data_IF_284005841376
#
_entry.id   IF_284005841376
#
_cell.length_a   1.000
_cell.length_b   1.000
_cell.length_c   1.000
_cell.angle_alpha   90.00
_cell.angle_beta   90.00
_cell.angle_gamma   90.00
#
_symmetry.space_group_name_H-M   'P 1'
#
loop_
_entity.id
_entity.type
_entity.pdbx_description
1 polymer ?
#
# COMPACT_ATOMS: atom_id res chain seq x y z
N UNK A 1 -1.89 26.26 0.89
CA UNK A 1 -3.02 25.47 1.66
C UNK A 1 -3.18 23.76 1.03
N UNK A 2 -3.35 24.15 0.01
CA UNK A 2 -4.02 22.89 -0.50
C UNK A 2 -2.58 21.32 -0.89
N UNK A 3 -1.88 22.50 -1.45
CA UNK A 3 -0.52 21.78 -1.04
C UNK A 3 0.11 20.77 -0.17
N UNK A 4 -0.16 21.64 0.87
CA UNK A 4 0.27 21.27 2.00
C UNK A 4 -0.60 19.82 2.75
N UNK A 5 -1.97 20.31 2.93
CA UNK A 5 -3.21 18.74 2.74
C UNK A 5 -2.81 17.80 2.22
N UNK A 6 -2.87 17.64 0.46
CA UNK A 6 -2.18 16.82 -0.09
C UNK A 6 -1.38 16.03 0.17
N UNK A 7 -0.13 16.60 0.43
CA UNK A 7 1.13 16.25 1.01
C UNK A 7 0.91 15.80 2.06
N UNK A 8 0.32 15.51 3.38
CA UNK A 8 0.12 15.11 4.33
C UNK A 8 -0.70 13.75 4.36
N UNK A 9 -2.23 13.85 2.82
CA UNK A 9 -2.83 12.69 2.55
C UNK A 9 -1.94 11.52 2.10
N UNK A 10 -1.04 12.15 1.22
CA UNK A 10 0.56 11.18 0.42
C UNK A 10 1.07 10.42 1.74
N UNK A 11 1.65 11.75 2.50
CA UNK A 11 2.62 11.07 3.60
C UNK A 11 1.30 9.62 4.44
N UNK A 12 0.49 9.64 4.82
CA UNK A 12 -0.43 8.54 5.08
C UNK A 12 -0.41 7.21 4.29
N UNK A 13 -0.47 7.71 3.28
CA UNK A 13 -0.88 6.28 2.19
C UNK A 13 1.13 6.23 2.01
N UNK A 14 2.08 6.92 2.42
CA UNK A 14 3.66 6.23 2.23
C UNK A 14 3.78 5.15 3.82
N UNK A 15 2.41 5.21 4.26
CA UNK A 15 3.28 4.20 5.47
C UNK A 15 2.38 3.36 5.91
N UNK A 16 1.05 3.35 4.70
CA UNK A 16 -0.02 2.41 4.53
C UNK A 16 -0.19 2.05 3.46
N UNK A 17 0.27 2.01 2.14
CA UNK A 17 -0.24 1.91 1.17
C UNK A 17 1.43 2.16 0.30
N UNK A 18 2.03 1.12 -0.66
CA UNK A 18 2.94 1.20 -1.01
C UNK A 18 2.98 1.51 -2.33
N UNK A 19 1.92 1.07 -3.27
CA UNK A 19 1.01 1.37 -4.64
C UNK A 19 0.46 2.44 -4.60
N UNK A 20 -0.08 3.08 -4.14
CA UNK A 20 -1.28 4.18 -3.71
C UNK A 20 -0.22 5.46 -3.30
N UNK A 21 0.45 4.97 -2.42
CA UNK A 21 1.52 5.98 -2.46
C UNK A 21 2.68 6.68 -3.47
N UNK A 22 3.14 5.52 -4.58
CA UNK A 22 3.72 5.58 -5.27
C UNK A 22 3.08 6.78 -6.53
N UNK A 23 2.25 5.93 -6.65
CA UNK A 23 0.68 6.70 -7.53
C UNK A 23 0.67 8.27 -7.52
N UNK A 24 0.36 8.20 -6.21
CA UNK A 24 0.19 9.75 -5.84
C UNK A 24 0.99 10.70 -5.79
N UNK A 25 2.53 10.04 -5.53
CA UNK A 25 3.79 10.86 -5.37
C UNK A 25 3.96 11.32 -6.63
N UNK A 26 4.04 10.22 -7.64
CA UNK A 26 4.47 10.31 -9.20
C UNK A 26 3.45 11.70 -10.06
N UNK A 27 2.17 11.73 -9.65
CA UNK A 27 1.08 12.46 -10.11
C UNK A 27 1.41 14.05 -9.73
N UNK A 28 1.46 13.77 -8.12
CA UNK A 28 1.84 15.40 -7.66
C UNK A 28 2.89 16.07 -8.01
N UNK A 29 4.13 14.78 -8.54
CA UNK A 29 5.21 15.44 -8.51
C UNK A 29 5.28 16.11 -10.62
N UNK A 30 4.78 15.54 -11.04
CA UNK A 30 4.20 15.73 -12.89
C UNK A 30 3.53 16.68 -12.78
N UNK A 31 2.49 16.96 -12.07
CA UNK A 31 1.59 18.66 -12.08
C UNK A 31 2.22 19.50 -11.49
N UNK A 32 3.32 19.80 -10.34
CA UNK A 32 3.91 20.61 -9.84
C UNK A 32 5.00 20.58 -10.94
N UNK A 33 5.57 19.86 -11.74
CA UNK A 33 6.62 19.96 -12.81
C UNK A 33 6.23 20.87 -13.93
N UNK A 34 4.76 20.38 -14.46
CA UNK A 34 4.05 20.98 -15.49
C UNK A 34 3.60 22.64 -14.97
N UNK A 35 3.64 22.79 -13.71
CA UNK A 35 3.16 23.63 -13.30
C UNK A 35 4.60 24.76 -13.32
N UNK A 36 5.46 24.42 -13.00
CA UNK A 36 6.93 25.16 -12.48
C UNK A 36 7.19 25.24 -13.68
N UNK A 37 7.01 24.58 -14.74
CA UNK A 37 7.28 25.03 -16.33
C UNK A 37 6.33 25.79 -16.96
N UNK A 38 5.56 25.98 -16.13
CA UNK A 38 4.32 27.10 -16.91
C UNK A 38 3.66 26.72 -17.96
N UNK A 39 3.33 25.57 -18.10
CA UNK A 39 2.55 24.57 -19.13
C UNK A 39 1.41 24.30 -18.60
N UNK A 40 0.75 24.77 -17.14
CA UNK A 40 -0.30 24.44 -16.20
C UNK A 40 -1.01 25.89 -15.91
N UNK A 41 -1.90 26.45 -15.61
CA UNK A 41 -2.67 27.56 -14.63
C UNK A 41 -2.84 27.40 -13.05
N UNK A 42 -2.54 28.34 -12.54
CA UNK A 42 -2.45 27.80 -11.19
C UNK A 42 -4.55 27.66 -10.90
N UNK A 43 -5.08 27.83 -11.56
CA UNK A 43 -6.46 26.83 -11.38
C UNK A 43 -6.55 25.81 -12.14
N UNK A 44 -6.12 25.42 -12.99
CA UNK A 44 -5.63 24.22 -13.32
C UNK A 44 -4.97 23.21 -12.19
N UNK A 45 -4.07 23.76 -11.88
CA UNK A 45 -3.28 22.89 -10.23
C UNK A 45 -4.15 22.54 -9.05
N UNK A 46 -5.49 23.56 -8.71
CA UNK A 46 -6.03 23.45 -8.10
C UNK A 46 -6.88 22.43 -8.17
N UNK A 47 -7.35 22.73 -9.68
CA UNK A 47 -8.48 21.38 -10.19
C UNK A 47 -8.19 19.74 -10.08
N UNK A 48 -7.10 19.62 -10.49
CA UNK A 48 -6.37 18.28 -10.45
C UNK A 48 -5.96 18.01 -9.16
N UNK A 49 -5.56 18.87 -8.35
CA UNK A 49 -5.37 18.13 -7.00
C UNK A 49 -6.37 18.37 -6.26
N UNK A 50 -7.75 18.94 -5.93
CA UNK A 50 -9.30 18.47 -5.34
C UNK A 50 -9.71 17.16 -6.69
N UNK A 51 -9.40 16.91 -7.64
CA UNK A 51 -9.65 15.63 -8.17
C UNK A 51 -9.05 14.72 -7.46
N UNK A 52 -7.48 14.95 -7.39
CA UNK A 52 -6.77 13.45 -6.81
C UNK A 52 -7.04 13.55 -5.49
N UNK A 53 -7.52 14.58 -4.58
CA UNK A 53 -8.41 14.37 -3.43
C UNK A 53 -9.20 13.20 -3.02
N UNK A 54 -10.11 13.68 -4.27
CA UNK A 54 -11.49 12.98 -4.55
C UNK A 54 -11.10 11.39 -4.65
N UNK A 55 -10.24 11.13 -5.69
CA UNK A 55 -9.79 10.04 -6.19
C UNK A 55 -9.31 9.24 -4.80
N UNK A 56 -8.62 10.03 -3.96
CA UNK A 56 -7.94 8.74 -2.87
C UNK A 56 -9.06 8.95 -1.93
N UNK A 57 -10.05 9.84 -1.79
CA UNK A 57 -11.36 9.13 -0.99
C UNK A 57 -12.19 8.38 -1.44
N UNK A 58 -12.40 7.97 -2.38
CA UNK A 58 -12.72 7.01 -3.79
C UNK A 58 -12.51 5.59 -3.12
N UNK A 59 -10.67 5.77 -3.01
CA UNK A 59 -10.37 4.40 -2.73
C UNK A 59 -10.31 3.91 -1.67
N UNK A 60 -10.44 5.10 -0.33
CA UNK A 60 -10.57 4.51 0.84
C UNK A 60 -11.84 4.02 0.66
N UNK A 61 -13.01 4.44 0.34
CA UNK A 61 -14.19 3.70 0.58
C UNK A 61 -15.00 2.65 -0.40
N UNK A 62 -13.89 2.28 -1.51
CA UNK A 62 -13.97 1.32 -2.29
C UNK A 62 -13.33 0.40 -1.56
N UNK A 63 -12.56 0.27 -0.39
CA UNK A 63 -12.20 -0.79 -0.04
C UNK A 63 -12.97 -1.03 1.11
N UNK A 64 -13.84 -0.16 1.54
CA UNK A 64 -14.72 -0.93 2.98
C UNK A 64 -15.95 -1.26 2.59
N UNK A 65 -16.08 -0.61 0.78
CA UNK A 65 -17.10 -1.43 0.17
C UNK A 65 -16.77 -2.75 0.05
N UNK A 66 -15.19 -3.66 -0.25
CA UNK A 66 -15.15 -4.97 -0.40
C UNK A 66 -15.34 -5.25 0.80
N UNK A 67 -15.02 -4.72 1.86
CA UNK A 67 -15.44 -5.32 3.24
C UNK A 67 -13.75 -5.81 3.97
N UNK A 68 -12.94 -4.55 2.93
CA UNK A 68 -11.33 -4.96 3.45
C UNK A 68 -11.05 -3.99 4.79
N UNK A 69 -9.85 -4.59 5.05
CA UNK A 69 -9.39 -3.11 6.04
C UNK A 69 -8.54 -2.73 5.30
N UNK A 70 -8.02 -1.36 6.41
CA UNK A 70 -6.67 -0.73 4.89
C UNK A 70 -5.37 -1.69 4.81
N UNK A 71 -5.09 -2.79 5.81
CA UNK A 71 -3.68 -3.56 5.89
C UNK A 71 -4.28 -4.79 4.60
N UNK A 72 -5.49 -4.89 4.94
CA UNK A 72 -5.97 -5.74 3.41
C UNK A 72 -5.96 -4.94 2.07
N UNK A 73 -6.64 -3.83 1.76
CA UNK A 73 -6.51 -3.20 0.70
C UNK A 73 -5.28 -2.92 0.20
N UNK A 74 -4.13 -2.43 1.04
CA UNK A 74 -2.91 -2.71 0.41
C UNK A 74 -1.99 -3.79 -0.05
N UNK A 75 -2.61 -4.78 0.31
CA UNK A 75 -2.11 -6.29 -0.13
C UNK A 75 -3.05 -6.36 -1.42
N UNK A 76 -4.32 -6.08 -1.27
CA UNK A 76 -5.22 -6.18 -2.48
C UNK A 76 -4.52 -5.38 -3.43
N UNK A 77 -4.15 -4.14 -3.72
CA UNK A 77 -3.36 -2.94 -4.56
C UNK A 77 -2.09 -3.99 -4.88
N UNK A 78 -1.41 -4.23 -4.26
CA UNK A 78 -0.29 -4.63 -4.35
C UNK A 78 -0.21 -5.84 -5.35
N UNK A 79 -1.42 -7.11 -5.03
CA UNK A 79 -1.53 -8.29 -5.70
C UNK A 79 -2.22 -7.71 -7.32
N UNK A 80 -3.00 -6.28 -7.50
CA UNK A 80 -3.68 -5.90 -8.15
C UNK A 80 -2.52 -4.97 -9.25
N UNK A 81 -1.58 -4.68 -9.04
CA UNK A 81 -0.66 -3.82 -9.31
C UNK A 81 -0.16 -3.89 -11.23
N UNK A 82 -0.67 -5.02 -11.06
CA UNK A 82 -0.39 -5.66 -12.78
C UNK A 82 -1.97 -5.87 -12.94
N UNK A 83 -2.26 -4.46 -14.62
CA UNK A 83 -3.71 -4.41 -14.74
C UNK A 83 -5.10 -5.68 -15.41
N UNK A 84 -4.12 -6.59 -15.74
CA UNK A 84 -4.65 -7.62 -16.08
C UNK A 84 -5.16 -8.40 -14.76
N UNK A 85 -4.71 -8.22 -13.92
CA UNK A 85 -5.22 -9.56 -12.75
C UNK A 85 -6.63 -9.08 -12.57
N UNK A 86 -7.12 -8.08 -12.04
CA UNK A 86 -8.42 -7.92 -11.90
C UNK A 86 -9.72 -8.45 -12.97
N UNK A 87 -9.03 -8.35 -14.10
CA UNK A 87 -10.07 -8.82 -15.01
C UNK A 87 -9.87 -10.88 -15.38
N UNK A 88 -9.04 -11.17 -14.78
CA UNK A 88 -8.28 -12.61 -14.90
C UNK A 88 -9.20 -13.14 -13.56
N UNK A 89 -9.24 -12.54 -12.56
CA UNK A 89 -10.28 -13.40 -11.12
C UNK A 89 -11.46 -12.75 -11.06
N UNK A 90 -12.53 -13.61 -10.38
CA UNK A 90 -13.47 -12.52 -9.90
C UNK A 90 -13.52 -12.40 -8.73
N UNK A 91 -14.26 -11.69 -8.28
CA UNK A 91 -13.39 -10.42 -7.20
C UNK A 91 -13.73 -10.85 -5.87
N UNK A 92 -14.42 -12.19 -6.06
CA UNK A 92 -14.80 -12.89 -4.10
C UNK A 92 -13.14 -14.03 -4.11
N UNK A 93 -12.74 -14.14 -5.09
CA UNK A 93 -11.53 -15.34 -5.23
C UNK A 93 -9.77 -14.38 -4.87
N UNK A 94 -10.52 -13.14 -5.59
CA UNK A 94 -9.10 -12.16 -5.28
C UNK A 94 -8.78 -11.69 -3.68
N UNK A 95 -10.32 -11.23 -3.17
CA UNK A 95 -10.38 -11.10 -2.16
C UNK A 95 -10.20 -12.19 -0.83
N UNK A 96 -10.59 -13.41 -0.88
CA UNK A 96 -9.98 -14.52 -0.55
C UNK A 96 -8.60 -14.67 -0.13
N UNK A 97 -7.86 -14.81 -1.62
CA UNK A 97 -6.75 -14.53 -1.49
C UNK A 97 -5.82 -13.34 -0.84
N UNK A 98 -6.32 -12.08 -0.38
CA UNK A 98 -5.60 -11.08 -0.35
C UNK A 98 -5.83 -10.91 1.54
N UNK A 99 -7.41 -11.89 2.22
CA UNK A 99 -7.31 -12.20 3.44
C UNK A 99 -6.23 -12.82 3.76
N UNK A 100 -6.15 -14.58 3.13
CA UNK A 100 -5.24 -15.26 3.78
C UNK A 100 -3.50 -14.93 3.28
N UNK A 101 -3.85 -13.97 2.53
CA UNK A 101 -1.96 -13.26 2.63
C UNK A 101 -1.96 -12.75 3.41
N UNK A 102 -2.52 -12.11 4.11
CA UNK A 102 -2.59 -10.72 5.18
C UNK A 102 -2.08 -11.70 6.66
N UNK A 103 -3.24 -12.56 6.58
CA UNK A 103 -2.98 -13.67 8.03
C UNK A 103 -2.12 -14.22 7.99
N UNK A 104 -1.37 -15.09 6.74
CA UNK A 104 0.06 -16.19 6.98
C UNK A 104 0.99 -14.77 6.94
N UNK A 105 0.88 -13.83 6.50
CA UNK A 105 2.17 -12.47 6.82
C UNK A 105 1.93 -11.91 7.95
N UNK A 106 1.12 -11.89 8.87
CA UNK A 106 0.59 -11.61 9.97
C UNK A 106 1.60 -12.36 11.06
N UNK A 107 0.91 -13.83 10.36
CA UNK A 107 1.72 -14.75 11.55
C UNK A 107 2.68 -15.22 11.43
N UNK A 108 3.57 -15.39 10.43
CA UNK A 108 4.79 -15.50 9.91
C UNK A 108 6.16 -14.21 10.26
N UNK A 109 5.17 -13.20 10.20
CA UNK A 109 6.26 -12.05 10.44
C UNK A 109 6.64 -11.64 12.01
N UNK A 110 7.96 -11.92 12.21
CA UNK A 110 8.98 -11.68 13.24
C UNK A 110 9.28 -9.95 13.33
N UNK A 111 9.51 -9.58 14.65
CA UNK A 111 10.07 -8.13 14.60
C UNK A 111 11.77 -7.91 13.67
N UNK A 112 12.69 -8.84 13.87
CA UNK A 112 13.51 -8.83 13.18
C UNK A 112 13.44 -9.44 11.43
N UNK A 113 12.18 -10.22 10.86
CA UNK A 113 12.70 -10.53 9.57
C UNK A 113 13.30 -10.05 8.73
N UNK A 114 12.87 -8.59 8.69
CA UNK A 114 13.81 -7.63 7.74
C UNK A 114 15.23 -8.33 7.56
N UNK A 115 15.47 -8.17 8.28
CA UNK A 115 17.57 -8.07 9.09
C UNK A 115 17.68 -9.54 8.34
N UNK A 116 16.98 -10.09 8.89
CA UNK A 116 17.37 -11.68 8.40
C UNK A 116 17.30 -12.12 6.65
N UNK A 117 17.61 -12.67 5.91
CA UNK A 117 17.76 -13.14 4.45
C UNK A 117 16.85 -14.39 4.42
N UNK A 118 17.68 -15.12 5.35
CA UNK A 118 16.37 -16.27 5.48
C UNK A 118 15.23 -16.37 5.83
N UNK A 119 14.99 -14.92 6.44
CA UNK A 119 13.44 -14.67 7.08
C UNK A 119 12.72 -14.10 5.50
N UNK A 120 13.66 -13.36 5.05
CA UNK A 120 13.03 -12.36 3.99
C UNK A 120 12.65 -13.64 2.57
N UNK A 121 13.73 -15.03 2.69
CA UNK A 121 13.41 -15.85 1.39
C UNK A 121 12.41 -16.76 1.77
N UNK A 122 12.33 -17.10 3.43
CA UNK A 122 11.01 -17.92 3.36
C UNK A 122 9.65 -17.21 3.68
N UNK A 123 9.12 -15.70 4.08
CA UNK A 123 8.09 -15.18 3.55
C UNK A 123 7.96 -15.57 1.68
N UNK A 124 8.81 -15.04 0.80
CA UNK A 124 8.56 -14.87 -0.46
C UNK A 124 8.44 -16.28 -1.08
N UNK A 125 8.99 -17.30 -0.46
CA UNK A 125 8.74 -18.29 -0.91
C UNK A 125 7.29 -18.83 -0.17
N UNK A 126 6.78 -18.43 0.72
CA UNK A 126 4.98 -18.69 1.49
C UNK A 126 4.38 -17.85 0.38
N UNK A 127 4.36 -16.73 0.02
CA UNK A 127 3.93 -15.56 -0.70
C UNK A 127 3.69 -16.79 -2.52
N UNK A 128 5.07 -16.88 -3.07
CA UNK A 128 4.94 -18.09 -4.18
C UNK A 128 4.10 -19.39 -3.96
N UNK A 129 3.96 -19.81 -2.80
CA UNK A 129 3.14 -20.76 -2.89
C UNK A 129 2.04 -20.72 -2.98
N UNK A 130 1.56 -19.26 -1.79
CA UNK A 130 0.00 -19.06 -1.98
C UNK A 130 -0.56 -18.58 -3.12
N UNK A 131 0.12 -17.62 -4.12
CA UNK A 131 -0.03 -17.35 -5.35
C UNK A 131 -0.22 -18.29 -6.23
N UNK A 132 0.84 -19.61 -6.10
CA UNK A 132 0.63 -20.57 -6.97
C UNK A 132 -0.98 -21.16 -6.86
N UNK A 133 -1.19 -21.46 -5.46
CA UNK A 133 -2.71 -22.31 -4.58
C UNK A 133 -3.75 -21.30 -5.37
N UNK A 134 -3.81 -20.04 -5.61
CA UNK A 134 -4.79 -18.96 -6.62
C UNK A 134 -4.66 -19.26 -7.83
N UNK A 135 -3.55 -19.80 -8.40
CA UNK A 135 -3.77 -20.04 -9.59
C UNK A 135 -3.40 -18.67 -10.10
N UNK A 136 -2.23 -17.94 -9.79
CA UNK A 136 -1.75 -16.08 -10.15
C UNK A 136 -1.23 -16.50 -11.12
N UNK A 137 -1.22 -15.93 -12.22
CA UNK A 137 -0.31 -15.66 -13.08
C UNK A 137 0.96 -15.70 -13.24
N UNK A 138 1.80 -16.63 -13.72
CA UNK A 138 3.28 -17.01 -13.45
C UNK A 138 4.17 -16.04 -14.00
N UNK A 139 3.45 -15.15 -14.65
CA UNK A 139 3.90 -14.10 -15.29
C UNK A 139 4.37 -12.70 -14.52
N UNK A 140 3.61 -12.36 -13.60
CA UNK A 140 3.20 -11.72 -12.74
C UNK A 140 4.23 -12.05 -11.06
N UNK A 141 4.03 -13.19 -11.11
CA UNK A 141 4.83 -13.46 -9.45
C UNK A 141 5.80 -12.83 -9.42
N UNK A 142 6.71 -12.27 -9.71
CA UNK A 142 7.98 -11.41 -9.43
C UNK A 142 7.35 -10.32 -8.81
N UNK A 143 6.83 -9.52 -9.92
CA UNK A 143 6.38 -8.13 -9.54
C UNK A 143 5.41 -8.15 -8.17
N UNK A 144 4.35 -8.76 -8.11
CA UNK A 144 3.80 -9.87 -7.25
C UNK A 144 4.30 -9.61 -5.59
N UNK A 145 5.55 -10.70 -6.07
CA UNK A 145 6.25 -10.90 -4.55
C UNK A 145 7.22 -9.52 -4.18
N UNK A 146 7.52 -9.33 -5.23
CA UNK A 146 8.29 -7.82 -4.51
C UNK A 146 7.67 -6.82 -4.25
N UNK A 147 6.38 -6.82 -4.97
CA UNK A 147 5.59 -5.41 -4.06
C UNK A 147 4.82 -5.77 -2.65
N UNK A 148 4.44 -7.39 -2.84
CA UNK A 148 3.90 -7.41 -1.40
C UNK A 148 4.92 -7.50 -0.23
N UNK A 149 6.39 -8.09 -0.30
CA UNK A 149 7.52 -8.11 0.22
C UNK A 149 7.93 -6.52 1.14
N UNK A 150 7.55 -5.59 -0.15
CA UNK A 150 7.81 -4.06 0.66
C UNK A 150 6.54 -3.63 0.92
N UNK A 151 5.41 -4.15 0.69
CA UNK A 151 4.43 -3.52 1.45
C UNK A 151 4.62 -4.29 3.36
N UNK A 152 4.67 -5.16 3.51
CA UNK A 152 5.48 -6.27 4.24
C UNK A 152 6.12 -5.28 5.22
N UNK A 153 7.21 -4.85 4.44
CA UNK A 153 8.15 -3.87 5.14
C UNK A 153 7.63 -2.75 5.67
N UNK A 154 7.12 -2.01 4.59
CA UNK A 154 6.32 -0.94 5.02
C UNK A 154 5.60 -1.27 6.26
N UNK A 155 4.72 -1.88 6.42
CA UNK A 155 4.17 -2.27 7.90
C UNK A 155 4.49 -2.62 8.70
N UNK A 156 5.57 -3.42 8.90
CA UNK A 156 6.44 -3.73 10.12
C UNK A 156 7.19 -2.29 10.91
N UNK A 157 7.73 -1.84 9.75
CA UNK A 157 8.18 -0.32 9.87
C UNK A 157 7.23 0.74 11.22
N UNK A 158 5.87 0.34 10.38
CA UNK A 158 5.06 1.56 10.98
C UNK A 158 4.54 0.73 12.23
N UNK A 159 4.41 -0.32 12.37
CA UNK A 159 4.46 -1.37 14.21
C UNK A 159 5.34 -0.96 14.60
N UNK A 160 6.69 -0.73 14.42
CA UNK A 160 7.97 -0.78 15.25
C UNK A 160 7.86 1.16 15.71
N UNK A 161 7.56 1.85 14.79
CA UNK A 161 7.11 3.05 15.44
C UNK A 161 5.78 3.72 16.12
N UNK A 162 5.23 3.10 16.20
CA UNK A 162 4.09 3.16 16.79
C UNK A 162 3.46 2.85 17.98
N UNK A 163 5.09 1.32 18.50
CA UNK A 163 5.33 0.87 19.74
C UNK A 163 6.51 2.47 20.51
N UNK A 164 7.18 2.90 19.68
CA UNK A 164 8.34 3.87 20.20
C UNK A 164 8.10 5.34 20.47
N UNK A 165 6.72 5.33 19.88
CA UNK A 165 5.80 6.77 19.95
C UNK A 165 4.69 6.38 21.05
N UNK A 166 4.21 5.21 21.19
CA UNK A 166 3.27 5.20 22.17
C UNK A 166 3.87 5.75 23.91
N UNK A 167 3.35 6.38 24.66
CA UNK A 167 3.72 6.69 25.94
C UNK A 167 3.77 5.40 26.62
N UNK A 168 5.27 5.71 27.38
CA UNK A 168 5.06 4.64 28.23
C UNK A 168 4.30 5.05 29.64
N UNK A 169 3.72 3.71 30.20
CA UNK A 169 2.67 4.37 31.36
C UNK A 169 3.82 5.20 32.33
N UNK A 170 5.13 4.64 32.39
CA UNK A 170 5.55 5.78 33.61
C UNK A 170 6.05 6.80 33.50
N UNK A 171 5.36 6.90 31.83
CA UNK A 171 6.06 8.79 31.75
C UNK A 171 4.54 9.64 32.38
N UNK A 172 3.18 8.77 32.91
CA UNK A 172 2.43 9.24 33.36
C UNK A 172 2.27 9.43 34.85
N UNK A 173 3.05 8.52 35.51
CA UNK A 173 3.22 8.82 36.94
C UNK A 173 4.17 9.69 37.73
N UNK A 174 4.66 10.55 37.27
CA UNK A 174 5.38 11.36 38.02
C UNK A 174 4.52 13.05 38.48
#
# INVERSE_FOLDING_TARGET
ILKKLMAEQVSLYKRTNVVQSQKFSEKITQLMNSYYNGLITNEEVIKELLKTAQEITELYNNGKKLGLTQEELAFYDALTKPENIKDFYQNNELIDLTRELTEMLRKNRTIDWQKKETARASMRKMVKHLLKKYKYPPEDYDTAISTVISQCEMWTDNMVCLLYTSPSPRDYAA
#
